data_IF_829059536184
#
_entry.id   IF_829059536184
#
_cell.length_a   1.000
_cell.length_b   1.000
_cell.length_c   1.000
_cell.angle_alpha   90.00
_cell.angle_beta   90.00
_cell.angle_gamma   90.00
#
_symmetry.space_group_name_H-M   'P 1'
#
loop_
_entity.id
_entity.type
_entity.pdbx_description
1 polymer ?
#
# COMPACT_ATOMS: atom_id res chain seq x y z
N UNK A 1 -26.00 -13.80 -19.02
CA UNK A 1 -25.32 -14.13 -18.11
C UNK A 1 -24.33 -15.51 -17.95
N UNK A 2 -23.45 -14.78 -17.94
CA UNK A 2 -21.51 -15.22 -18.30
C UNK A 2 -21.06 -15.87 -16.12
N UNK A 3 -21.21 -16.91 -16.03
CA UNK A 3 -19.90 -16.76 -14.77
C UNK A 3 -18.61 -16.39 -15.14
N UNK A 4 -17.87 -16.20 -13.81
CA UNK A 4 -16.74 -15.01 -13.77
C UNK A 4 -16.05 -16.27 -12.94
N UNK A 5 -14.55 -16.57 -13.96
CA UNK A 5 -14.40 -17.69 -13.20
C UNK A 5 -13.53 -17.52 -11.59
N UNK A 6 -13.49 -18.33 -11.25
CA UNK A 6 -13.44 -18.45 -9.61
C UNK A 6 -11.80 -18.70 -9.67
N UNK A 7 -10.98 -17.46 -9.02
CA UNK A 7 -10.00 -17.28 -8.22
C UNK A 7 -9.39 -17.49 -7.72
N UNK A 8 -8.95 -18.77 -7.03
CA UNK A 8 -8.37 -19.96 -5.77
C UNK A 8 -7.46 -20.27 -6.46
N UNK A 9 -6.08 -20.05 -6.09
CA UNK A 9 -4.81 -21.17 -5.85
C UNK A 9 -5.58 -22.23 -4.88
N UNK A 10 -5.62 -23.48 -5.39
CA UNK A 10 -5.34 -24.41 -4.42
C UNK A 10 -3.80 -24.40 -3.52
N UNK A 11 -4.22 -24.51 -2.51
CA UNK A 11 -3.07 -24.04 -1.35
C UNK A 11 -2.65 -26.05 -0.90
N UNK A 12 -1.89 -26.80 -2.02
CA UNK A 12 -0.98 -27.98 -1.61
C UNK A 12 -0.56 -27.91 0.01
N UNK A 13 -1.98 -28.44 0.83
CA UNK A 13 -1.29 -28.71 2.66
C UNK A 13 -0.12 -29.77 2.11
N UNK A 14 1.40 -29.62 2.71
CA UNK A 14 2.06 -30.74 3.04
C UNK A 14 1.94 -30.45 4.47
N UNK A 15 1.59 -31.67 5.51
CA UNK A 15 1.40 -32.36 6.42
C UNK A 15 2.71 -32.72 6.67
N UNK A 16 3.24 -32.02 7.94
CA UNK A 16 4.01 -32.56 8.48
C UNK A 16 3.85 -32.74 10.34
N UNK A 17 3.68 -33.53 10.75
CA UNK A 17 3.29 -32.90 12.46
C UNK A 17 4.79 -32.78 13.56
N UNK A 18 3.92 -32.23 14.57
CA UNK A 18 4.05 -32.49 15.98
C UNK A 18 3.87 -31.98 16.68
N UNK A 19 2.76 -32.34 17.52
CA UNK A 19 2.09 -32.10 18.97
C UNK A 19 1.94 -31.54 20.09
N UNK A 20 0.93 -30.50 20.42
CA UNK A 20 0.29 -30.07 21.83
C UNK A 20 1.04 -28.91 22.22
N UNK A 21 -0.15 -27.63 22.25
CA UNK A 21 -0.87 -27.26 23.22
C UNK A 21 -1.60 -25.87 22.78
N UNK A 22 -2.36 -25.61 23.60
CA UNK A 22 -3.74 -25.13 23.12
C UNK A 22 -4.56 -24.66 22.17
N UNK A 23 -5.57 -25.41 21.66
CA UNK A 23 -6.55 -25.23 20.83
C UNK A 23 -7.05 -23.63 20.87
N UNK A 24 -6.44 -22.65 20.26
CA UNK A 24 -7.01 -21.46 19.72
C UNK A 24 -7.81 -21.76 19.01
N UNK A 25 -9.67 -21.91 19.34
CA UNK A 25 -10.39 -22.04 18.44
C UNK A 25 -10.41 -20.74 17.87
N UNK A 26 -9.59 -20.69 16.55
CA UNK A 26 -10.65 -20.08 14.98
C UNK A 26 -12.12 -19.35 15.27
N UNK A 27 -12.12 -18.64 15.54
CA UNK A 27 -14.21 -18.09 15.14
C UNK A 27 -14.11 -18.71 13.72
N UNK A 28 -14.96 -19.31 14.02
CA UNK A 28 -15.94 -19.85 12.74
C UNK A 28 -15.85 -18.51 11.67
N UNK A 29 -15.36 -18.58 10.43
CA UNK A 29 -15.76 -17.43 9.64
C UNK A 29 -16.68 -17.71 8.80
N UNK A 30 -17.67 -16.62 8.88
CA UNK A 30 -19.02 -16.48 8.56
C UNK A 30 -19.04 -16.63 6.94
N UNK A 31 -19.50 -17.75 6.17
CA UNK A 31 -19.34 -18.09 4.71
C UNK A 31 -19.87 -16.80 4.21
N UNK A 32 -20.74 -16.33 4.44
CA UNK A 32 -21.29 -14.68 3.66
C UNK A 32 -20.52 -13.95 4.34
N UNK A 33 -19.19 -13.52 5.26
CA UNK A 33 -18.74 -12.40 4.93
C UNK A 33 -17.48 -12.43 4.07
N UNK A 34 -17.09 -11.24 3.82
CA UNK A 34 -16.33 -10.38 2.66
C UNK A 34 -15.22 -11.26 2.87
N UNK A 35 -14.40 -12.00 2.18
CA UNK A 35 -13.10 -12.44 2.13
C UNK A 35 -12.26 -11.71 2.65
N UNK A 36 -12.01 -10.52 2.70
CA UNK A 36 -11.26 -9.10 2.70
C UNK A 36 -12.02 -8.23 3.81
N UNK A 37 -11.30 -8.01 5.62
CA UNK A 37 -11.64 -7.19 6.05
C UNK A 37 -11.75 -5.67 5.91
N UNK A 38 -10.66 -5.44 4.88
CA UNK A 38 -10.07 -4.29 4.27
C UNK A 38 -8.85 -4.55 2.75
N UNK A 39 -9.73 -3.15 2.07
CA UNK A 39 -9.14 -2.69 0.99
C UNK A 39 -8.12 -1.52 1.79
N UNK A 40 -6.98 -1.55 1.20
CA UNK A 40 -6.03 -0.32 1.25
C UNK A 40 -6.00 -0.10 -0.49
N UNK A 41 -6.09 1.07 -0.64
CA UNK A 41 -6.28 1.84 -2.03
C UNK A 41 -4.76 3.08 -1.68
N UNK A 42 -3.93 2.76 -2.71
CA UNK A 42 -3.00 3.58 -2.90
C UNK A 42 -3.56 4.90 -4.04
N UNK A 43 -3.15 5.76 -3.35
CA UNK A 43 -3.11 7.31 -3.67
C UNK A 43 -2.56 7.58 -5.42
N UNK A 44 -2.65 8.51 -5.86
CA UNK A 44 -1.85 8.93 -6.83
C UNK A 44 -2.15 10.39 -7.07
N UNK A 45 -1.07 11.11 -6.39
CA UNK A 45 -0.79 12.39 -6.89
C UNK A 45 0.15 13.17 -7.97
N UNK A 46 0.66 14.30 -7.86
CA UNK A 46 -0.37 15.11 -7.38
C UNK A 46 -1.60 15.45 -7.62
N UNK A 47 -2.37 16.00 -6.84
CA UNK A 47 -3.96 16.84 -7.44
C UNK A 47 -3.60 17.59 -8.11
N UNK A 48 -4.55 18.37 -9.27
CA UNK A 48 -4.53 19.25 -10.21
C UNK A 48 -5.62 19.32 -10.43
N UNK A 49 -6.23 20.85 -11.12
CA UNK A 49 -7.17 21.63 -10.75
C UNK A 49 -8.33 20.96 -12.32
N UNK A 50 -7.63 20.63 -13.01
CA UNK A 50 -7.85 20.59 -14.78
C UNK A 50 -8.56 19.06 -14.95
N UNK A 51 -8.47 18.47 -13.77
CA UNK A 51 -8.43 16.82 -13.48
C UNK A 51 -10.32 16.69 -13.28
N UNK A 52 -10.93 15.90 -14.17
CA UNK A 52 -12.74 15.34 -13.62
C UNK A 52 -12.52 15.03 -12.13
N UNK A 53 -13.25 15.49 -11.18
CA UNK A 53 -13.03 15.53 -10.19
C UNK A 53 -11.93 15.84 -9.23
N UNK A 54 -10.83 16.62 -9.77
CA UNK A 54 -9.71 16.73 -9.24
C UNK A 54 -8.36 15.25 -9.45
N UNK A 55 -8.82 14.42 -9.93
CA UNK A 55 -8.25 12.71 -9.37
C UNK A 55 -7.81 12.41 -11.02
N UNK A 56 -6.38 12.30 -10.18
CA UNK A 56 -5.64 11.90 -11.69
C UNK A 56 -5.90 10.12 -11.68
N UNK A 57 -5.53 10.41 -13.28
CA UNK A 57 -5.93 9.31 -13.76
C UNK A 57 -6.19 7.64 -13.06
N UNK A 58 -4.65 7.44 -12.33
CA UNK A 58 -4.47 6.14 -11.77
C UNK A 58 -5.58 6.04 -10.58
N UNK A 59 -5.97 6.96 -9.75
CA UNK A 59 -6.56 7.40 -8.82
C UNK A 59 -7.92 7.04 -9.32
N UNK A 60 -8.34 7.17 -9.81
CA UNK A 60 -9.74 7.02 -10.80
C UNK A 60 -9.73 5.68 -10.94
N UNK A 61 -8.45 4.86 -11.55
CA UNK A 61 -9.11 3.95 -11.82
C UNK A 61 -8.94 2.79 -10.48
N UNK A 62 -7.93 3.06 -9.64
CA UNK A 62 -8.04 2.36 -8.23
C UNK A 62 -9.83 2.44 -7.83
N UNK A 63 -10.37 3.64 -7.78
CA UNK A 63 -11.14 4.16 -7.34
C UNK A 63 -12.59 3.29 -7.76
N UNK A 64 -12.63 2.93 -9.41
CA UNK A 64 -13.32 2.34 -9.88
C UNK A 64 -12.95 0.43 -9.85
N UNK A 65 -11.73 0.07 -9.32
CA UNK A 65 -11.33 -1.04 -8.95
C UNK A 65 -12.19 -1.62 -7.61
N UNK A 66 -11.94 -0.31 -7.27
CA UNK A 66 -12.18 -0.58 -5.72
C UNK A 66 -13.56 -0.84 -5.25
N UNK A 67 -14.40 -0.09 -6.31
CA UNK A 67 -15.89 0.03 -6.27
C UNK A 67 -16.19 -1.49 -6.38
N UNK A 68 -15.54 -1.98 -7.59
CA UNK A 68 -16.26 -3.35 -8.16
C UNK A 68 -15.55 -4.51 -7.53
N UNK A 69 -14.58 -4.74 -6.14
CA UNK A 69 -14.56 -5.13 -5.47
C UNK A 69 -15.63 -5.16 -4.24
N UNK A 70 -15.64 -4.17 -3.57
CA UNK A 70 -16.70 -3.85 -2.73
C UNK A 70 -18.43 -4.40 -3.36
N UNK A 71 -18.57 -3.79 -4.55
CA UNK A 71 -19.90 -4.00 -4.69
C UNK A 71 -20.25 -5.96 -4.77
N UNK A 72 -19.06 -6.49 -5.28
CA UNK A 72 -18.75 -8.02 -5.43
C UNK A 72 -19.11 -8.55 -4.40
N UNK A 73 -18.92 -8.02 -3.29
CA UNK A 73 -18.89 -8.18 -1.90
C UNK A 73 -17.42 -9.13 -1.48
N UNK A 74 -16.72 -8.67 -1.50
CA UNK A 74 -15.54 -9.04 -1.47
C UNK A 74 -14.86 -8.28 -0.38
N UNK A 75 -14.92 -7.05 0.18
CA UNK A 75 -14.18 -6.14 0.75
C UNK A 75 -15.51 -5.70 1.97
N UNK A 76 -15.27 -5.64 3.25
CA UNK A 76 -15.84 -4.96 3.93
C UNK A 76 -15.93 -3.39 4.32
N UNK A 77 -14.73 -3.23 4.37
CA UNK A 77 -13.81 -1.67 4.58
C UNK A 77 -13.12 -1.32 3.06
N UNK A 78 -12.97 -0.08 2.87
CA UNK A 78 -11.79 0.61 2.22
C UNK A 78 -11.23 1.41 2.77
N UNK A 79 -9.92 1.39 2.64
CA UNK A 79 -8.72 2.87 3.25
C UNK A 79 -8.69 3.17 2.42
N UNK A 80 -8.68 4.88 1.94
CA UNK A 80 -8.16 5.52 1.22
C UNK A 80 -6.90 6.22 1.39
N UNK A 81 -5.75 6.12 0.49
CA UNK A 81 -4.29 6.85 1.40
C UNK A 81 -3.96 7.74 0.40
N UNK A 82 -3.62 9.08 1.00
CA UNK A 82 -2.94 10.05 0.39
C UNK A 82 -3.35 11.12 0.61
N UNK A 83 -2.73 12.20 1.07
CA UNK A 83 -2.64 13.58 1.44
C UNK A 83 -2.94 14.94 0.58
N UNK A 84 -2.51 16.32 1.10
CA UNK A 84 -2.67 17.00 0.07
C UNK A 84 -1.56 17.36 -0.86
N UNK A 85 -1.09 16.35 -2.16
CA UNK A 85 -0.13 17.00 -2.95
C UNK A 85 -0.30 17.68 -3.82
N UNK A 86 -1.41 18.32 -3.77
CA UNK A 86 -1.60 19.57 -4.88
C UNK A 86 -1.46 20.74 -3.98
N UNK A 87 -0.80 21.16 -2.50
CA UNK A 87 -0.44 21.92 -1.96
C UNK A 87 -1.76 21.87 -0.94
N UNK A 88 -1.46 23.20 0.18
CA UNK A 88 -2.52 23.20 1.44
C UNK A 88 -4.00 23.29 0.93
N UNK A 89 -4.52 24.46 0.17
CA UNK A 89 -5.41 24.69 -0.55
C UNK A 89 -6.38 23.58 -1.54
N UNK A 90 -6.00 22.67 -1.73
CA UNK A 90 -6.05 21.13 -2.30
C UNK A 90 -7.07 19.96 -1.30
N UNK A 91 -8.01 19.89 -1.84
CA UNK A 91 -8.40 18.45 -0.78
C UNK A 91 -7.22 17.44 -1.22
N UNK A 92 -7.30 16.34 0.29
CA UNK A 92 -6.28 15.41 0.08
C UNK A 92 -6.74 13.86 -1.01
N UNK A 93 -5.42 13.52 -1.72
CA UNK A 93 -6.08 12.24 -2.73
C UNK A 93 -7.20 11.60 -2.31
N UNK A 94 -7.41 11.63 -0.52
CA UNK A 94 -8.09 10.25 0.61
C UNK A 94 -9.71 10.53 0.45
N UNK A 95 -9.62 12.58 0.31
CA UNK A 95 -10.93 13.15 -0.09
C UNK A 95 -12.02 12.88 -1.00
N UNK A 96 -10.68 13.24 -2.02
CA UNK A 96 -10.97 13.22 -3.08
C UNK A 96 -11.40 11.81 -3.95
N UNK A 97 -10.69 10.68 -3.75
CA UNK A 97 -11.37 9.27 -3.81
C UNK A 97 -12.55 9.19 -3.27
N UNK A 98 -12.85 9.26 -1.97
CA UNK A 98 -14.29 9.15 -1.22
C UNK A 98 -15.18 9.53 -1.75
N UNK A 99 -14.84 11.08 -2.20
CA UNK A 99 -16.25 11.88 -3.49
C UNK A 99 -17.02 11.08 -4.40
N UNK A 100 -15.04 10.84 -5.22
CA UNK A 100 -15.18 10.18 -6.21
C UNK A 100 -16.67 8.80 -6.46
N UNK A 101 -15.83 7.74 -4.71
CA UNK A 101 -16.04 6.71 -4.90
C UNK A 101 -18.06 6.69 -4.13
N UNK A 102 -18.26 7.69 -3.15
CA UNK A 102 -19.46 7.91 -2.51
C UNK A 102 -20.60 8.69 -4.31
N UNK A 103 -20.18 9.40 -4.78
CA UNK A 103 -21.02 10.18 -5.53
C UNK A 103 -21.13 9.05 -7.03
N UNK A 104 -20.29 9.00 -7.49
CA UNK A 104 -20.07 8.07 -8.53
C UNK A 104 -20.37 7.15 -8.45
N UNK A 105 -19.74 6.21 -7.70
CA UNK A 105 -19.47 4.49 -7.69
C UNK A 105 -20.68 4.13 -6.74
N UNK A 106 -21.20 4.99 -5.80
CA UNK A 106 -22.20 4.73 -4.55
C UNK A 106 -21.99 3.58 -3.69
N UNK A 107 -20.74 3.76 -3.17
CA UNK A 107 -19.92 2.84 -2.38
C UNK A 107 -20.37 3.95 -0.87
N UNK A 108 -21.16 3.03 -0.07
CA UNK A 108 -21.47 4.31 1.26
C UNK A 108 -20.73 4.47 1.93
N UNK A 109 -20.65 5.88 2.07
CA UNK A 109 -19.40 6.34 3.14
C UNK A 109 -18.96 5.91 4.22
N UNK A 110 -19.74 5.17 4.84
CA UNK A 110 -19.34 4.71 6.41
C UNK A 110 -18.85 3.36 5.72
N UNK A 111 -18.33 3.03 4.88
CA UNK A 111 -17.41 2.11 4.57
C UNK A 111 -16.03 1.99 4.28
N UNK A 112 -15.47 3.52 4.15
CA UNK A 112 -14.64 4.37 3.54
C UNK A 112 -14.18 4.91 4.62
N UNK A 113 -12.65 4.46 5.02
CA UNK A 113 -11.38 4.87 5.80
C UNK A 113 -10.71 5.97 5.50
N UNK A 114 -10.43 6.94 6.01
CA UNK A 114 -9.58 8.21 4.85
C UNK A 114 -8.36 8.10 5.77
N UNK A 115 -6.86 8.18 4.91
CA UNK A 115 -5.80 8.58 5.79
C UNK A 115 -5.11 9.60 4.95
N UNK A 116 -5.20 11.05 5.23
CA UNK A 116 -5.54 11.85 4.56
C UNK A 116 -4.04 13.06 4.95
N UNK A 117 -2.68 12.26 5.31
CA UNK A 117 -1.41 12.95 5.69
C UNK A 117 -0.95 12.51 5.04
N UNK A 118 -0.46 11.55 4.46
CA UNK A 118 0.41 10.74 4.02
C UNK A 118 0.63 11.45 2.64
N UNK A 119 2.43 11.92 2.05
CA UNK A 119 2.45 12.32 0.72
C UNK A 119 3.51 11.71 0.02
N UNK A 120 3.33 10.36 0.70
CA UNK A 120 4.21 9.21 -0.01
C UNK A 120 3.73 7.80 0.37
N UNK A 121 4.44 6.75 -0.45
CA UNK A 121 4.22 5.35 -0.26
C UNK A 121 4.05 5.20 1.04
N UNK A 122 5.83 5.16 1.72
CA UNK A 122 6.04 4.78 2.31
C UNK A 122 5.12 4.94 3.86
N UNK A 123 4.53 6.22 4.07
CA UNK A 123 3.93 7.25 4.95
C UNK A 123 2.67 6.75 4.98
N UNK A 124 1.84 6.65 3.86
CA UNK A 124 0.68 5.50 3.32
C UNK A 124 0.51 4.15 4.06
N UNK A 125 1.83 3.47 3.99
CA UNK A 125 1.97 2.34 4.64
C UNK A 125 2.14 2.36 6.22
N UNK A 126 3.01 3.19 6.73
CA UNK A 126 3.27 3.50 8.02
C UNK A 126 1.69 4.28 8.63
N UNK A 127 1.14 4.89 8.47
CA UNK A 127 -0.53 5.43 9.21
C UNK A 127 -1.46 4.23 8.64
N UNK A 128 -1.35 3.60 7.68
CA UNK A 128 -2.59 2.66 7.94
C UNK A 128 -2.42 1.50 8.42
N UNK A 129 -1.32 1.40 8.60
CA UNK A 129 -0.63 0.06 9.96
C UNK A 129 -1.05 0.13 11.12
N UNK A 130 -0.99 1.67 10.97
CA UNK A 130 -1.11 2.45 12.76
C UNK A 130 -2.41 2.18 13.25
N UNK A 131 -3.30 2.75 12.12
CA UNK A 131 -4.85 2.74 12.02
C UNK A 131 -5.70 1.15 12.21
N UNK A 132 -4.78 -0.13 11.61
CA UNK A 132 -4.76 -1.21 11.41
C UNK A 132 -4.98 -2.15 12.45
N UNK A 133 -3.20 -1.96 13.46
CA UNK A 133 -2.61 -2.42 14.29
C UNK A 133 -3.76 -1.57 15.60
N UNK A 134 -4.53 -0.86 15.50
CA UNK A 134 -5.06 -0.48 16.67
C UNK A 134 -6.74 -1.53 16.51
N UNK A 135 -7.02 -2.14 15.92
CA UNK A 135 -8.03 -2.91 16.00
C UNK A 135 -7.90 -4.16 15.13
N UNK A 136 -6.80 -4.73 15.84
CA UNK A 136 -6.34 -6.22 14.96
C UNK A 136 -7.04 -6.90 15.27
N UNK A 137 -8.34 -7.44 16.32
CA UNK A 137 -9.52 -8.14 15.53
C UNK A 137 -10.39 -7.89 14.73
N UNK A 138 -10.66 -6.37 14.23
CA UNK A 138 -11.45 -5.99 13.33
C UNK A 138 -10.59 -6.50 11.95
N UNK A 139 -9.41 -6.37 11.83
CA UNK A 139 -8.47 -5.98 10.59
C UNK A 139 -7.85 -7.49 10.23
N UNK A 140 -8.13 -8.77 9.72
CA UNK A 140 -7.15 -9.88 9.95
C UNK A 140 -6.73 -10.03 8.08
N UNK A 141 -7.77 -10.26 7.40
CA UNK A 141 -7.63 -10.58 5.59
C UNK A 141 -7.30 -8.89 4.99
N UNK A 142 -6.23 -8.30 5.15
CA UNK A 142 -5.74 -7.64 4.23
C UNK A 142 -5.92 -7.61 2.90
N UNK A 143 -6.24 -6.74 1.88
CA UNK A 143 -5.84 -6.35 0.64
C UNK A 143 -5.11 -4.67 0.19
N UNK A 144 -4.47 -5.19 -0.51
CA UNK A 144 -3.93 -4.23 -0.91
C UNK A 144 -4.36 -3.69 -3.00
N UNK A 145 -4.59 -2.52 -3.34
CA UNK A 145 -5.03 -2.16 -4.37
C UNK A 145 -4.71 -1.04 -5.10
N UNK A 146 -3.72 -1.40 -6.34
CA UNK A 146 -2.58 0.22 -7.02
C UNK A 146 -2.96 -0.68 -8.69
N UNK A 147 -2.07 0.26 -9.29
CA UNK A 147 -1.67 0.05 -10.17
C UNK A 147 -0.63 -1.00 -10.66
N UNK A 148 -0.58 -1.95 -11.97
CA UNK A 148 -0.28 -2.94 -11.82
C UNK A 148 1.57 -2.95 -11.79
N UNK A 149 2.19 -1.58 -12.18
CA UNK A 149 3.62 -1.65 -12.11
C UNK A 149 3.67 -1.12 -10.79
N UNK A 150 3.54 -0.25 -10.35
CA UNK A 150 3.46 -0.03 -8.58
C UNK A 150 3.19 -0.98 -7.51
N UNK A 151 2.76 -2.22 -8.09
CA UNK A 151 2.30 -3.34 -6.95
C UNK A 151 3.43 -4.23 -6.37
N UNK A 152 4.73 -4.36 -7.48
CA UNK A 152 6.15 -4.65 -6.50
C UNK A 152 6.88 -3.98 -5.74
N UNK A 153 6.43 -2.92 -5.43
CA UNK A 153 6.73 -1.59 -4.69
C UNK A 153 5.59 -2.08 -2.96
N UNK A 154 4.96 -1.82 -3.46
CA UNK A 154 3.65 -2.41 -2.72
C UNK A 154 3.96 -3.60 -1.49
N UNK A 155 4.56 -5.17 -2.37
CA UNK A 155 4.98 -6.13 -2.03
C UNK A 155 6.19 -5.75 -1.05
N UNK A 156 7.38 -4.49 -1.62
CA UNK A 156 8.46 -4.64 -0.51
C UNK A 156 7.96 -3.99 0.70
N UNK A 157 7.58 -3.23 0.55
CA UNK A 157 6.72 -2.29 1.75
C UNK A 157 5.94 -3.56 2.71
N UNK A 158 5.40 -4.14 2.13
CA UNK A 158 4.64 -5.27 2.97
C UNK A 158 5.57 -6.15 3.51
N UNK A 159 6.62 -6.28 3.11
CA UNK A 159 7.81 -7.29 3.85
C UNK A 159 8.22 -6.53 4.52
N UNK A 160 8.80 -5.41 4.52
CA UNK A 160 9.59 -4.37 5.46
C UNK A 160 8.64 -4.06 6.54
N UNK A 161 6.95 -3.67 6.35
CA UNK A 161 6.32 -3.43 7.23
C UNK A 161 5.96 -4.70 8.37
N UNK A 162 5.96 -6.06 7.92
CA UNK A 162 6.25 -6.98 8.26
C UNK A 162 4.08 -6.96 8.44
N UNK A 163 3.78 -6.78 6.92
CA UNK A 163 2.21 -7.28 6.93
C UNK A 163 2.01 -8.16 5.16
N UNK A 164 1.27 -8.52 5.17
CA UNK A 164 0.59 -9.49 4.76
C UNK A 164 -0.84 -9.36 3.77
N UNK A 165 -1.05 -9.34 2.77
CA UNK A 165 -2.34 -9.09 1.99
C UNK A 165 -2.54 -9.86 0.52
N UNK A 166 -3.81 -9.67 0.25
CA UNK A 166 -3.74 -9.83 -1.30
C UNK A 166 -3.83 -8.88 -2.25
N UNK A 167 -3.01 -8.85 -3.41
CA UNK A 167 -2.77 -7.71 -4.23
C UNK A 167 -3.68 -7.74 -5.23
N UNK A 168 -4.30 -6.27 -5.59
CA UNK A 168 -5.17 -6.31 -6.29
C UNK A 168 -4.65 -5.35 -7.75
N UNK A 169 -4.56 -5.68 -9.18
CA UNK A 169 -4.50 -4.85 -9.90
C UNK A 169 -5.12 -3.87 -10.28
N UNK A 170 -5.14 -2.68 -10.26
CA UNK A 170 -6.86 -2.14 -10.78
C UNK A 170 -6.34 -2.10 -12.64
N UNK A 171 -5.08 -2.02 -13.25
CA UNK A 171 -5.47 -2.79 -14.87
C UNK A 171 -6.00 -4.16 -14.63
N UNK A 172 -5.80 -4.82 -13.98
CA UNK A 172 -6.31 -6.04 -14.75
C UNK A 172 -7.54 -6.34 -14.25
N UNK A 173 -8.34 -5.70 -13.07
CA UNK A 173 -9.90 -5.54 -13.02
C UNK A 173 -10.55 -4.58 -13.65
N UNK A 174 -9.49 -3.51 -14.19
CA UNK A 174 -10.75 -2.59 -15.32
C UNK A 174 -10.27 -3.22 -16.64
N UNK A 175 -9.16 -4.07 -17.18
CA UNK A 175 -9.61 -4.96 -18.40
C UNK A 175 -10.64 -5.62 -18.18
N UNK A 176 -10.85 -6.34 -17.14
CA UNK A 176 -11.99 -7.46 -17.40
C UNK A 176 -13.56 -6.64 -17.00
N UNK A 177 -13.12 -5.26 -16.72
CA UNK A 177 -14.80 -4.88 -16.37
C UNK A 177 -15.49 -4.12 -17.39
N UNK A 178 -15.29 -3.94 -18.73
CA UNK A 178 -15.28 -3.50 -20.30
C UNK A 178 -14.86 -3.58 -21.04
N UNK A 179 -14.74 -3.73 -22.37
CA UNK A 179 -14.34 -3.22 -23.58
C UNK A 179 -13.55 -1.99 -23.66
N UNK A 180 -15.03 -0.95 -22.65
CA UNK A 180 -14.25 0.51 -22.77
C UNK A 180 -13.18 0.49 -22.09
N UNK A 181 -13.10 0.19 -20.53
CA UNK A 181 -12.39 0.04 -19.74
C UNK A 181 -10.61 -0.68 -20.13
N UNK A 182 -10.97 -1.95 -20.67
CA UNK A 182 -9.19 -2.28 -21.16
C UNK A 182 -8.46 -1.26 -22.26
N UNK A 183 -9.75 -0.84 -23.53
CA UNK A 183 -8.98 0.19 -24.46
C UNK A 183 -8.56 1.57 -23.57
N UNK A 184 -9.25 1.83 -22.27
CA UNK A 184 -8.63 2.75 -21.56
C UNK A 184 -7.50 2.80 -21.10
N UNK A 185 -7.37 1.15 -20.35
CA UNK A 185 -6.06 0.91 -19.71
C UNK A 185 -4.82 0.92 -21.13
N UNK A 186 -5.34 0.11 -21.47
CA UNK A 186 -3.76 -0.20 -22.74
C UNK A 186 -3.68 1.45 -22.93
N UNK A 187 -4.68 2.08 -23.43
CA UNK A 187 -3.48 3.65 -24.19
C UNK A 187 -3.20 4.02 -22.60
N UNK A 188 -3.45 4.27 -21.48
CA UNK A 188 -3.09 4.81 -20.34
C UNK A 188 -1.60 4.37 -19.77
N UNK A 189 -1.76 2.73 -20.22
CA UNK A 189 -0.43 1.86 -19.27
C UNK A 189 0.75 1.95 -20.27
N UNK A 190 0.50 2.27 -21.77
CA UNK A 190 1.76 1.54 -22.76
C UNK A 190 2.82 2.50 -22.56
N UNK A 191 3.83 2.06 -22.29
CA UNK A 191 4.99 3.05 -21.84
C UNK A 191 5.64 3.35 -23.62
N UNK A 192 5.28 2.93 -24.88
CA UNK A 192 5.86 3.36 -26.12
C UNK A 192 4.80 4.36 -26.42
N UNK A 193 3.78 5.18 -26.19
CA UNK A 193 2.74 5.56 -26.53
C UNK A 193 2.38 6.77 -24.92
N UNK A 194 2.76 6.45 -23.72
CA UNK A 194 2.35 6.95 -22.94
C UNK A 194 4.21 7.84 -22.14
N UNK A 195 4.67 8.37 -22.27
CA UNK A 195 5.95 9.08 -21.96
C UNK A 195 5.63 9.27 -20.24
N UNK A 196 4.42 9.71 -20.03
CA UNK A 196 4.68 9.92 -18.06
C UNK A 196 4.46 8.53 -17.30
N UNK A 197 3.74 7.73 -18.02
CA UNK A 197 4.00 6.29 -17.59
C UNK A 197 4.93 5.60 -17.87
N UNK A 198 5.64 5.76 -18.91
CA UNK A 198 7.30 5.12 -19.21
C UNK A 198 8.36 5.44 -18.22
N UNK A 199 8.18 7.57 -17.27
CA UNK A 199 9.30 7.94 -16.21
C UNK A 199 8.73 7.38 -15.35
N UNK A 200 7.46 7.27 -14.81
CA UNK A 200 6.83 6.53 -13.89
C UNK A 200 7.52 4.50 -13.58
N UNK A 201 7.62 4.37 -14.62
CA UNK A 201 8.18 3.16 -14.59
C UNK A 201 9.56 2.87 -13.84
N UNK A 202 10.78 3.98 -14.25
CA UNK A 202 11.50 4.08 -14.40
C UNK A 202 11.81 5.02 -12.91
N UNK A 203 10.67 5.69 -12.32
CA UNK A 203 11.07 6.07 -10.58
C UNK A 203 11.01 4.82 -9.73
N UNK A 204 10.04 3.96 -10.45
CA UNK A 204 9.76 2.73 -9.69
C UNK A 204 10.78 2.14 -9.07
N UNK A 205 11.70 1.94 -10.31
CA UNK A 205 13.39 1.33 -9.86
C UNK A 205 14.06 2.10 -8.99
N UNK A 206 13.71 3.31 -8.93
CA UNK A 206 14.50 4.39 -7.71
C UNK A 206 14.11 4.16 -6.29
N UNK A 207 12.91 3.60 -6.33
CA UNK A 207 12.26 4.28 -5.01
C UNK A 207 12.37 2.44 -4.63
N UNK A 208 12.15 1.64 -5.38
CA UNK A 208 12.45 -0.13 -4.76
C UNK A 208 14.36 -0.08 -4.15
N UNK A 209 14.99 0.54 -5.24
CA UNK A 209 16.56 0.06 -4.45
C UNK A 209 16.58 1.16 -3.52
N UNK A 210 15.92 2.07 -3.42
CA UNK A 210 15.81 3.18 -1.82
C UNK A 210 15.15 2.29 -0.89
N UNK A 211 14.41 1.61 -1.18
CA UNK A 211 13.92 0.65 0.16
C UNK A 211 14.79 -0.40 -0.09
N UNK A 212 15.34 -1.12 -0.80
CA UNK A 212 16.55 -2.10 -0.98
C UNK A 212 17.33 -1.97 0.02
N UNK A 213 17.96 -0.56 -0.29
CA UNK A 213 19.61 -0.45 0.31
C UNK A 213 19.59 0.62 1.11
N UNK A 214 19.21 1.32 1.60
CA UNK A 214 19.33 2.90 1.90
C UNK A 214 18.23 2.97 3.36
N UNK A 215 18.84 2.27 4.70
CA UNK A 215 17.87 2.30 6.07
C UNK A 215 16.98 3.90 5.94
N UNK A 216 17.96 4.78 6.00
CA UNK A 216 17.71 6.32 6.03
C UNK A 216 16.96 6.74 4.92
N UNK A 217 16.26 5.92 4.05
CA UNK A 217 14.93 6.90 3.47
C UNK A 217 13.96 6.18 3.87
N UNK A 218 13.72 5.51 4.46
CA UNK A 218 12.58 4.80 4.70
C UNK A 218 12.07 4.44 6.16
N UNK A 219 13.16 4.20 7.44
CA UNK A 219 13.02 3.99 8.83
C UNK A 219 12.48 5.46 9.03
N UNK A 220 12.80 6.69 8.80
CA UNK A 220 12.20 7.62 9.58
C UNK A 220 10.73 7.44 9.92
N UNK A 221 10.32 7.65 8.62
CA UNK A 221 8.88 7.07 8.67
C UNK A 221 8.04 5.58 8.65
N UNK A 222 8.43 4.99 8.75
CA UNK A 222 8.52 3.48 9.41
C UNK A 222 8.23 3.64 10.66
N UNK A 223 8.66 4.90 11.71
CA UNK A 223 8.93 5.12 13.19
C UNK A 223 6.99 5.12 13.23
N UNK A 224 6.52 6.16 12.22
CA UNK A 224 5.08 5.84 12.74
C UNK A 224 4.28 4.73 12.86
N UNK A 225 4.50 4.03 12.67
CA UNK A 225 3.76 2.82 12.78
C UNK A 225 3.17 2.47 14.50
N UNK A 226 2.88 1.55 14.42
CA UNK A 226 2.82 1.25 16.43
C UNK A 226 3.64 1.06 16.99
N UNK A 227 4.39 1.28 17.95
CA UNK A 227 5.85 1.05 18.66
C UNK A 227 6.09 -0.46 18.60
N UNK A 228 5.08 -1.31 19.10
CA UNK A 228 5.11 -2.48 18.89
C UNK A 228 5.66 -3.03 17.31
N UNK A 229 5.28 -2.80 16.18
CA UNK A 229 5.19 -2.99 15.24
C UNK A 229 6.64 -2.81 14.80
N UNK A 230 6.83 -1.32 15.19
CA UNK A 230 8.28 -0.69 15.02
C UNK A 230 9.36 -1.51 15.46
N UNK A 231 9.34 -1.78 16.85
CA UNK A 231 10.30 -2.94 17.14
C UNK A 231 10.41 -4.19 16.58
N UNK A 232 9.43 -4.58 16.35
CA UNK A 232 9.30 -6.15 15.29
C UNK A 232 9.93 -5.51 13.66
N UNK A 233 9.76 -4.47 13.29
CA UNK A 233 10.45 -3.88 12.01
C UNK A 233 12.04 -3.79 11.81
N UNK A 234 13.03 -3.49 13.43
CA UNK A 234 14.02 -3.40 13.63
C UNK A 234 14.32 -4.73 14.40
N UNK A 235 14.21 -5.19 15.01
CA UNK A 235 14.38 -6.62 15.26
C UNK A 235 14.57 -8.03 13.59
N UNK A 236 13.79 -7.74 13.11
CA UNK A 236 13.33 -8.65 11.92
C UNK A 236 14.61 -8.55 10.80
N UNK A 237 14.90 -7.23 10.92
CA UNK A 237 16.13 -6.77 9.37
C UNK A 237 17.59 -6.26 10.14
N UNK A 238 18.50 -7.24 9.57
CA UNK A 238 19.71 -7.25 10.50
C UNK A 238 20.24 -5.95 10.14
N UNK A 239 20.52 -5.42 8.83
CA UNK A 239 20.70 -3.78 7.85
C UNK A 239 20.21 -3.11 8.82
N UNK A 240 19.04 -2.91 9.33
CA UNK A 240 18.61 -1.91 9.80
C UNK A 240 18.97 -2.06 11.45
N UNK A 241 19.50 -2.95 12.27
CA UNK A 241 20.20 -2.74 13.51
C UNK A 241 21.41 -1.97 13.54
N UNK A 242 22.40 -2.30 12.09
CA UNK A 242 23.57 -2.32 11.61
C UNK A 242 23.47 -0.53 11.77
N UNK A 243 22.53 -0.18 10.40
CA UNK A 243 22.43 1.46 10.52
C UNK A 243 21.82 1.97 11.90
N UNK A 244 21.44 1.80 13.08
CA UNK A 244 21.19 2.10 14.25
C UNK A 244 22.09 2.17 15.15
N UNK A 245 22.77 1.19 15.14
CA UNK A 245 23.96 1.11 15.84
C UNK A 245 24.98 2.15 15.22
N UNK A 246 25.56 2.28 13.84
CA UNK A 246 26.19 3.75 12.80
C UNK A 246 25.68 4.62 13.38
N UNK A 247 24.48 5.07 13.55
CA UNK A 247 23.71 6.49 14.30
C UNK A 247 23.99 6.19 15.97
N UNK A 248 24.56 5.69 16.60
CA UNK A 248 24.61 5.81 18.17
C UNK A 248 23.69 5.24 18.90
N UNK A 249 22.73 4.70 18.17
CA UNK A 249 21.01 4.21 18.55
C UNK A 249 21.54 2.43 19.31
N UNK A 250 22.43 1.82 19.61
CA UNK A 250 22.69 0.79 20.05
C UNK A 250 21.93 0.34 21.08
N UNK A 251 21.26 1.05 21.75
CA UNK A 251 20.21 0.59 23.32
C UNK A 251 18.92 0.93 22.45
N UNK A 252 18.44 0.88 21.48
CA UNK A 252 17.11 1.03 20.95
C UNK A 252 16.20 0.63 21.76
N UNK A 253 16.30 -0.77 21.98
CA UNK A 253 15.44 -1.61 23.19
C UNK A 253 15.13 -1.20 24.58
N UNK A 254 16.15 -0.23 24.97
CA UNK A 254 16.15 0.50 26.31
C UNK A 254 14.92 1.96 26.34
N UNK A 255 14.96 2.65 25.24
CA UNK A 255 14.51 3.62 24.62
C UNK A 255 12.85 3.47 24.56
N UNK A 256 12.35 4.44 25.34
CA UNK A 256 10.76 4.61 25.30
C UNK A 256 10.48 4.86 23.64
N UNK A 257 8.87 4.35 23.85
CA UNK A 257 8.71 4.82 22.13
C UNK A 257 8.67 5.89 21.40
N UNK A 258 8.50 7.07 22.43
CA UNK A 258 8.24 8.19 21.82
C UNK A 258 10.10 9.22 21.83
N UNK A 259 11.25 8.31 22.52
CA UNK A 259 11.99 8.87 22.58
C UNK A 259 12.86 7.67 21.58
N UNK A 260 12.68 7.00 21.17
CA UNK A 260 12.57 6.00 19.91
C UNK A 260 12.15 6.26 18.58
N UNK A 261 10.89 6.69 18.35
CA UNK A 261 10.44 7.48 17.84
C UNK A 261 11.45 9.12 17.31
N UNK A 262 11.26 9.95 18.28
CA UNK A 262 11.97 11.10 17.79
C UNK A 262 13.23 11.41 17.64
N UNK A 263 14.51 9.98 18.18
CA UNK A 263 15.59 9.98 17.53
C UNK A 263 15.97 9.58 15.86
N UNK A 264 14.87 8.83 15.65
CA UNK A 264 14.91 8.13 14.60
C UNK A 264 14.25 9.21 13.31
N UNK A 265 13.52 10.13 13.71
CA UNK A 265 13.09 10.96 12.59
C UNK A 265 14.01 12.33 12.63
N UNK A 266 14.53 12.33 13.74
CA UNK A 266 15.61 13.20 13.66
C UNK A 266 17.16 13.27 12.82
N UNK A 267 17.36 11.60 12.85
CA UNK A 267 18.20 11.43 11.80
C UNK A 267 17.90 11.85 10.40
N UNK A 268 18.85 12.28 9.33
CA UNK A 268 18.98 12.62 8.41
C UNK A 268 18.03 11.60 7.40
N UNK A 269 17.47 11.72 6.48
CA UNK A 269 16.86 11.34 5.74
C UNK A 269 17.69 10.81 3.98
N UNK A 270 17.84 10.02 3.80
CA UNK A 270 18.87 9.91 2.79
C UNK A 270 17.72 9.54 1.52
N UNK A 271 18.01 10.69 0.55
CA UNK A 271 16.85 9.98 -0.57
C UNK A 271 17.62 8.99 -1.88
N UNK A 272 16.92 7.84 -2.27
CA UNK A 272 17.59 7.11 -3.79
C UNK A 272 18.12 8.87 -4.37
N UNK A 273 19.08 8.10 -5.20
CA UNK A 273 20.02 8.86 -5.51
C UNK A 273 19.10 8.62 -7.36
N UNK A 274 18.90 10.16 -8.13
CA UNK A 274 18.22 10.19 -9.50
C UNK A 274 18.45 9.48 -10.41
N UNK A 275 19.58 8.94 -10.43
CA UNK A 275 20.53 8.12 -11.59
C UNK A 275 19.90 7.03 -11.74
N UNK A 276 19.05 6.41 -10.49
CA UNK A 276 18.36 5.09 -10.16
C UNK A 276 17.23 5.24 -11.09
N UNK A 277 16.63 5.71 -11.24
CA UNK A 277 15.66 6.41 -12.51
C UNK A 277 16.04 6.62 -13.93
N UNK A 278 16.48 5.58 -14.11
CA UNK A 278 17.03 5.38 -15.70
C UNK A 278 17.19 3.77 -15.74
N UNK A 279 17.42 3.45 -17.61
CA UNK A 279 17.60 1.76 -17.76
C UNK A 279 18.69 1.44 -17.13
N UNK A 280 19.62 1.66 -17.51
CA UNK A 280 20.84 1.85 -16.95
C UNK A 280 21.20 1.11 -15.87
N UNK A 281 20.46 1.70 -14.35
CA UNK A 281 20.42 1.39 -12.77
C UNK A 281 20.20 -0.23 -12.35
N UNK A 282 19.85 -0.79 -13.73
CA UNK A 282 19.28 -2.16 -13.69
C UNK A 282 20.28 -2.95 -14.05
N UNK A 283 21.25 -2.85 -14.77
CA UNK A 283 22.45 -4.09 -15.72
C UNK A 283 23.55 -4.30 -14.48
N UNK A 284 23.86 -3.32 -13.68
CA UNK A 284 24.44 -3.82 -12.35
C UNK A 284 24.62 -4.35 -11.71
N UNK A 285 23.97 -5.51 -11.48
CA UNK A 285 23.01 -5.74 -10.41
C UNK A 285 23.30 -7.70 -10.61
#
# INVERSE_FOLDING_TARGET
>A
MGEVPNYYPEEQSEENGLSSQESFKTPEKDPQAPPFDVLIVFGQGPVQKEQCWGLPTGAKARCIAAAELFHKGQIREVVLTGGKTGGEDYPSEAELMRDYLVKKMKVPEESLILEDKSTNTIENFANVLKMIDQKPETYRNLAFLSAGFHLARVEMLADKFLTTGLKFSSDELLKMRSPHHQRWVEKTTNPNQNEHYQKTLLEENRWMGGLEKIPAYWMPQASATSPERFRQIIKALPGVQDWLAENGLNNWEELSPDDLQNKIESLPREMPPAEWASREGWEEK
#
